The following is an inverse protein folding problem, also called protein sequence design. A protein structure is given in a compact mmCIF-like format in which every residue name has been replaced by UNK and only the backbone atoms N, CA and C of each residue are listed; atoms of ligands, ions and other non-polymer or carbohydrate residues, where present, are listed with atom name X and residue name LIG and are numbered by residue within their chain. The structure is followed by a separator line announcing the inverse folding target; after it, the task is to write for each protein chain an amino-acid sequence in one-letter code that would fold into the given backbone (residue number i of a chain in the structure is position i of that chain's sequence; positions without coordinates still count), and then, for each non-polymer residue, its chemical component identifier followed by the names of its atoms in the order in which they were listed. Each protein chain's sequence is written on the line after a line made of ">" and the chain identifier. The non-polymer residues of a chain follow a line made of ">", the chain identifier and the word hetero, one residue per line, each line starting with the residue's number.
data_IF_367683754984
#
_entry.id   IF_367683754984
#
_cell.length_a   1.000
_cell.length_b   1.000
_cell.length_c   1.000
_cell.angle_alpha   90.00
_cell.angle_beta   90.00
_cell.angle_gamma   90.00
#
_symmetry.space_group_name_H-M   'P 1'
#
loop_
_entity.id
_entity.type
_entity.pdbx_description
1 polymer ?
#
# COMPACT_ATOMS: atom_id res chain seq x y z
N UNK A 1 1.46 -18.30 -15.34
CA UNK A 1 -0.28 -17.77 -15.02
C UNK A 1 0.18 -17.76 -13.47
N UNK A 2 0.57 -17.04 -12.67
CA UNK A 2 -0.54 -16.74 -11.20
C UNK A 2 -0.91 -16.25 -11.20
N UNK A 3 -2.04 -17.11 -10.46
CA UNK A 3 -3.41 -16.63 -10.07
C UNK A 3 -3.36 -15.59 -8.77
N UNK A 4 -3.61 -14.41 -9.35
CA UNK A 4 -3.63 -13.63 -7.90
C UNK A 4 -5.13 -14.14 -7.33
N UNK A 5 -5.45 -15.40 -6.47
CA UNK A 5 -6.75 -15.67 -5.89
C UNK A 5 -6.58 -15.42 -4.48
N UNK A 6 -5.74 -14.34 -3.83
CA UNK A 6 -5.46 -14.34 -2.13
C UNK A 6 -5.92 -12.86 -2.01
N UNK A 7 -6.47 -11.79 -2.57
CA UNK A 7 -7.40 -10.46 -1.97
C UNK A 7 -8.57 -11.09 -1.53
N UNK A 8 -8.36 -11.10 -0.40
CA UNK A 8 -9.54 -11.26 1.03
C UNK A 8 -10.32 -10.14 1.27
N UNK A 9 -11.61 -9.64 0.78
CA UNK A 9 -12.45 -8.53 1.80
C UNK A 9 -12.55 -8.97 3.02
N UNK A 10 -11.65 -8.40 4.32
CA UNK A 10 -12.29 -9.19 5.55
C UNK A 10 -13.27 -8.08 6.12
N UNK A 11 -13.79 -7.90 7.46
CA UNK A 11 -14.20 -7.47 8.37
C UNK A 11 -13.37 -6.23 8.84
N UNK A 12 -13.82 -5.28 9.26
CA UNK A 12 -13.32 -4.10 9.94
C UNK A 12 -12.34 -5.12 11.38
N UNK A 13 -12.64 -5.58 12.10
CA UNK A 13 -12.12 -6.68 13.22
C UNK A 13 -10.63 -7.19 12.79
N UNK A 14 -11.29 -7.96 11.68
CA UNK A 14 -10.40 -8.82 11.39
C UNK A 14 -9.05 -7.83 10.68
N UNK A 15 -9.43 -7.24 10.00
CA UNK A 15 -8.63 -6.08 9.31
C UNK A 15 -7.74 -5.50 10.20
N UNK A 16 -8.04 -4.81 11.56
CA UNK A 16 -7.66 -4.22 12.61
C UNK A 16 -6.31 -5.23 13.38
N UNK A 17 -7.21 -6.72 13.61
CA UNK A 17 -6.08 -7.54 13.97
C UNK A 17 -4.68 -8.06 13.39
N UNK A 18 -5.07 -7.95 12.03
CA UNK A 18 -4.31 -8.25 11.14
C UNK A 18 -3.10 -7.07 10.80
N UNK A 19 -3.50 -6.18 11.24
CA UNK A 19 -2.52 -4.40 10.86
C UNK A 19 -1.76 -4.75 12.12
N UNK A 20 -2.51 -5.10 13.16
CA UNK A 20 -2.20 -5.02 14.57
C UNK A 20 -0.68 -5.76 14.66
N UNK A 21 -1.11 -7.39 14.08
CA UNK A 21 -0.15 -8.42 14.45
C UNK A 21 1.06 -7.87 13.30
N UNK A 22 0.87 -7.22 12.07
CA UNK A 22 2.17 -6.86 11.59
C UNK A 22 2.77 -5.97 11.91
N UNK A 23 1.66 -4.95 12.40
CA UNK A 23 2.64 -3.48 12.63
C UNK A 23 3.25 -3.88 14.21
N UNK A 24 2.89 -4.68 14.65
CA UNK A 24 3.61 -4.96 16.20
C UNK A 24 5.19 -5.35 15.63
N UNK A 25 5.24 -5.96 14.36
CA UNK A 25 6.90 -6.76 13.89
C UNK A 25 7.42 -6.42 12.73
N UNK A 26 6.50 -4.71 12.06
CA UNK A 26 6.76 -3.81 11.09
C UNK A 26 7.27 -2.37 11.48
N UNK A 27 8.11 -1.47 10.91
CA UNK A 27 8.39 -0.52 10.87
C UNK A 27 6.72 0.09 9.83
N UNK A 28 5.93 0.70 10.36
CA UNK A 28 5.15 2.02 9.87
C UNK A 28 5.61 2.94 9.10
N UNK A 29 5.77 3.08 7.94
CA UNK A 29 5.38 3.97 7.33
C UNK A 29 4.77 4.88 6.70
N UNK A 30 4.54 6.54 7.17
CA UNK A 30 3.16 6.83 6.92
C UNK A 30 4.26 7.52 5.01
N UNK A 31 2.60 7.61 3.92
CA UNK A 31 3.10 8.20 2.70
C UNK A 31 3.24 10.10 2.99
N UNK A 32 4.49 10.41 2.91
CA UNK A 32 4.57 12.09 3.09
C UNK A 32 3.73 12.41 1.93
N UNK A 33 3.77 13.62 2.23
CA UNK A 33 2.21 14.39 1.60
C UNK A 33 2.82 14.97 0.13
N UNK A 34 4.05 14.81 -0.42
CA UNK A 34 4.68 14.63 -1.86
C UNK A 34 4.65 13.54 -2.55
N UNK A 35 4.20 12.56 -2.04
CA UNK A 35 4.39 11.26 -2.85
C UNK A 35 2.50 10.59 -2.67
N UNK A 36 1.94 11.31 -1.50
CA UNK A 36 0.12 11.65 -1.48
C UNK A 36 -0.45 12.53 -3.14
N UNK A 37 0.50 13.62 -3.05
CA UNK A 37 0.15 14.32 -4.21
C UNK A 37 0.49 13.36 -5.25
N UNK A 38 1.62 12.87 -5.62
CA UNK A 38 1.58 12.01 -7.08
C UNK A 38 1.04 10.95 -7.06
N UNK A 39 0.82 10.01 -6.20
CA UNK A 39 -0.35 8.96 -5.96
C UNK A 39 -1.84 9.62 -6.58
N UNK A 40 -2.18 10.65 -5.72
CA UNK A 40 -3.26 11.18 -6.19
C UNK A 40 -3.22 11.34 -7.86
N UNK A 41 -2.48 12.24 -8.28
CA UNK A 41 -2.05 12.59 -9.43
C UNK A 41 -2.31 11.33 -10.60
N UNK A 42 -1.02 9.80 -9.78
CA UNK A 42 -0.96 8.43 -10.68
C UNK A 42 -2.00 8.13 -10.72
N UNK A 43 -3.38 8.06 -9.47
CA UNK A 43 -4.77 7.53 -9.46
C UNK A 43 -5.80 8.79 -10.48
N UNK A 44 -5.85 9.57 -10.96
CA UNK A 44 -6.71 10.72 -11.23
C UNK A 44 -7.62 11.26 -10.44
N UNK A 45 -7.25 11.13 -8.82
CA UNK A 45 -8.48 11.69 -7.67
C UNK A 45 -7.62 12.81 -7.05
N UNK A 46 -8.45 13.27 -6.24
CA UNK A 46 -7.91 14.36 -4.86
C UNK A 46 -7.14 13.42 -4.23
N UNK A 47 -6.14 14.35 -3.32
CA UNK A 47 -5.24 13.94 -2.18
C UNK A 47 -6.61 13.57 -0.91
N UNK A 48 -7.58 14.36 -1.12
CA UNK A 48 -8.78 14.38 -0.14
C UNK A 48 -9.28 12.39 0.06
N UNK A 49 -9.58 12.54 -1.40
CA UNK A 49 -9.95 10.70 -1.80
C UNK A 49 -8.75 10.16 -1.45
N UNK A 50 -7.15 10.42 -1.32
CA UNK A 50 -6.97 8.94 -0.80
C UNK A 50 -6.52 8.96 0.45
N UNK A 51 -6.48 10.16 0.78
CA UNK A 51 -6.39 10.29 2.73
C UNK A 51 -4.50 9.96 3.05
N UNK A 52 -5.25 10.00 4.43
CA UNK A 52 -3.69 9.20 5.17
C UNK A 52 -3.76 7.48 4.69
N UNK A 53 -2.06 7.02 4.03
CA UNK A 53 -1.89 6.05 3.82
C UNK A 53 -0.70 5.21 4.46
N UNK A 54 0.06 4.21 4.99
CA UNK A 54 0.63 3.51 5.69
C UNK A 54 1.08 2.79 4.72
N UNK A 55 2.62 2.02 5.09
CA UNK A 55 3.04 1.00 4.84
C UNK A 55 3.65 -0.34 5.99
N UNK A 56 3.32 -1.07 5.67
CA UNK A 56 4.31 -1.87 6.82
C UNK A 56 5.52 -2.12 6.53
N UNK A 57 6.70 -2.40 6.77
CA UNK A 57 7.96 -3.36 6.70
C UNK A 57 8.76 -4.07 7.56
N UNK A 58 8.90 -4.96 7.17
CA UNK A 58 9.56 -6.03 8.07
C UNK A 58 11.09 -5.16 8.68
N UNK A 59 11.63 -4.81 9.83
CA UNK A 59 12.63 -3.71 10.24
C UNK A 59 13.70 -4.29 9.15
N UNK A 60 14.40 -2.83 8.95
CA UNK A 60 15.20 -3.17 8.16
C UNK A 60 15.18 -3.33 6.46
N UNK A 61 13.98 -3.00 6.39
CA UNK A 61 13.03 -3.52 4.51
C UNK A 61 12.09 -2.05 4.59
N UNK A 62 12.44 -0.95 5.05
CA UNK A 62 11.79 0.35 5.20
C UNK A 62 12.32 0.90 3.54
N UNK A 63 13.50 0.94 3.30
CA UNK A 63 14.44 1.81 2.69
C UNK A 63 14.81 0.85 1.36
N UNK A 64 15.14 1.79 0.31
CA UNK A 64 15.42 1.26 -1.06
C UNK A 64 17.14 0.88 -0.96
N UNK A 65 17.25 -0.26 -1.08
CA UNK A 65 18.91 -0.32 -0.81
C UNK A 65 19.72 0.00 -2.28
N UNK A 66 19.44 0.27 -2.92
CA UNK A 66 19.76 1.50 -4.25
C UNK A 66 20.22 2.66 -3.98
N UNK A 67 18.70 3.52 -3.08
CA UNK A 67 18.76 5.17 -3.54
C UNK A 67 18.54 5.47 -1.90
N UNK A 68 18.78 4.31 -1.00
CA UNK A 68 18.05 4.99 0.23
C UNK A 68 16.65 5.49 0.81
N UNK A 69 15.73 5.89 -0.22
CA UNK A 69 14.71 6.49 0.25
C UNK A 69 13.40 5.20 0.80
N UNK A 70 12.81 5.84 1.62
CA UNK A 70 11.91 5.23 2.00
C UNK A 70 10.69 4.46 1.57
N UNK A 71 10.17 3.11 1.17
CA UNK A 71 9.35 3.18 0.63
C UNK A 71 7.66 3.71 0.85
N UNK A 72 6.93 3.96 0.46
CA UNK A 72 5.62 4.72 0.44
C UNK A 72 4.61 3.72 -0.24
N UNK A 73 3.27 4.19 -0.23
CA UNK A 73 2.26 3.84 -0.99
C UNK A 73 2.12 3.85 -2.50
N UNK A 74 2.68 4.90 -2.57
CA UNK A 74 3.17 5.25 -4.14
C UNK A 74 4.00 4.00 -4.83
N UNK A 75 4.75 3.74 -4.35
CA UNK A 75 5.69 2.37 -4.61
C UNK A 75 5.18 1.20 -5.18
N UNK A 76 3.80 0.79 -4.32
CA UNK A 76 3.43 -0.34 -4.04
C UNK A 76 2.22 0.13 -5.31
N UNK A 77 1.65 1.06 -5.23
CA UNK A 77 0.35 1.31 -6.47
C UNK A 77 1.00 1.55 -7.64
N UNK A 78 2.04 2.10 -8.21
CA UNK A 78 2.54 2.25 -9.14
C UNK A 78 3.15 0.65 -9.55
N UNK A 79 3.53 -0.02 -8.79
CA UNK A 79 3.45 -1.49 -9.28
C UNK A 79 2.30 -2.51 -9.11
N UNK A 80 1.10 -2.09 -8.37
CA UNK A 80 0.17 -2.65 -8.88
C UNK A 80 -0.43 -2.28 -9.64
N UNK A 81 -0.76 -1.01 -10.32
CA UNK A 81 -1.31 -0.57 -11.50
C UNK A 81 -0.42 -1.85 -12.51
N UNK A 82 0.46 -2.47 -12.56
CA UNK A 82 0.38 -3.54 -13.93
C UNK A 82 0.35 -4.71 -13.79
N UNK A 83 -0.76 -4.83 -12.50
CA UNK A 83 -1.72 -6.20 -12.62
C UNK A 83 -3.39 -5.71 -12.62
N UNK A 84 -3.76 -4.48 -11.62
CA UNK A 84 -5.03 -3.81 -11.37
C UNK A 84 -5.38 -2.92 -12.18
N UNK A 85 -6.67 -2.83 -12.31
CA UNK A 85 -7.06 -1.39 -12.96
C UNK A 85 -6.85 -0.59 -12.38
N UNK A 86 -7.09 0.91 -12.75
CA UNK A 86 -6.61 2.22 -11.81
C UNK A 86 -8.28 2.06 -11.38
N UNK A 87 -9.33 1.93 -11.58
CA UNK A 87 -10.75 2.18 -11.12
C UNK A 87 -10.83 1.20 -9.67
N UNK A 88 -9.62 -0.13 -10.07
CA UNK A 88 -10.20 -1.12 -8.77
C UNK A 88 -8.77 -0.43 -8.03
N UNK A 89 -7.64 0.21 -8.26
CA UNK A 89 -7.21 0.59 -7.06
C UNK A 89 -7.64 1.67 -6.13
N UNK A 90 -8.84 2.49 -6.99
CA UNK A 90 -9.38 3.57 -6.32
C UNK A 90 -10.10 3.16 -5.20
N UNK A 91 -10.97 2.15 -6.44
CA UNK A 91 -12.23 1.61 -5.19
C UNK A 91 -11.64 0.97 -3.55
N UNK A 92 -10.36 0.03 -4.07
CA UNK A 92 -9.91 -0.41 -2.77
C UNK A 92 -9.12 0.32 -1.77
N UNK A 93 -8.64 1.71 -1.94
CA UNK A 93 -8.04 2.87 -1.79
C UNK A 93 -9.20 3.51 -1.02
N UNK A 94 -10.19 3.91 -1.56
CA UNK A 94 -11.51 4.67 -0.87
C UNK A 94 -12.27 3.45 -0.19
N UNK A 95 -12.11 2.53 0.45
CA UNK A 95 -12.60 0.87 1.20
C UNK A 95 -13.64 1.33 0.77
N UNK A 96 -14.36 0.70 -0.75
CA UNK A 96 -15.80 0.40 -1.75
C UNK A 96 -15.91 -0.91 -1.53
N UNK A 97 -15.20 -1.81 -1.42
CA UNK A 97 -15.10 -3.14 -0.88
C UNK A 97 -15.20 -3.63 0.12
N UNK A 98 -14.74 -2.57 1.04
CA UNK A 98 -14.44 -2.72 2.40
C UNK A 98 -13.11 -3.35 2.95
N UNK A 99 -12.72 -3.82 3.65
CA UNK A 99 -11.33 -3.95 4.00
C UNK A 99 -10.41 -4.86 3.28
N UNK A 100 -9.55 -4.02 2.60
CA UNK A 100 -8.55 -5.34 2.07
C UNK A 100 -7.90 -5.67 2.31
N UNK A 101 -7.30 -7.49 2.91
CA UNK A 101 -5.80 -7.92 3.00
C UNK A 101 -5.68 -8.54 1.76
N UNK A 102 -4.24 -7.83 1.26
CA UNK A 102 -3.52 -8.67 0.34
C UNK A 102 -2.71 -9.69 1.20
N UNK A 103 -2.61 -10.48 1.45
CA UNK A 103 -1.05 -11.32 1.76
C UNK A 103 -0.41 -11.52 0.41
N UNK A 104 0.53 -10.98 0.44
CA UNK A 104 1.66 -10.79 -0.77
C UNK A 104 2.92 -10.43 -0.59
N UNK A 105 4.01 -11.00 -0.36
CA UNK A 105 5.56 -10.34 -0.58
C UNK A 105 5.69 -10.24 -1.96
N UNK A 106 5.23 -9.70 -2.50
CA UNK A 106 5.52 -8.80 -4.17
C UNK A 106 6.32 -8.10 -4.16
N UNK A 107 7.20 -8.56 -5.01
CA UNK A 107 8.48 -7.42 -5.01
C UNK A 107 7.53 -6.10 -5.97
N UNK A 108 8.13 -5.21 -5.10
CA UNK A 108 7.90 -3.56 -6.00
C UNK A 108 8.86 -2.68 -6.56
N UNK A 109 8.83 -1.74 -7.34
CA UNK A 109 9.72 -1.02 -7.70
C UNK A 109 9.84 0.22 -6.97
N UNK A 110 10.69 0.72 -6.87
CA UNK A 110 11.24 1.73 -6.16
C UNK A 110 10.77 3.20 -7.08
N UNK A 111 9.62 3.97 -6.57
CA UNK A 111 9.29 5.23 -7.48
C UNK A 111 10.98 5.79 -7.99
N UNK A 112 11.57 6.19 -7.05
CA UNK A 112 12.79 7.14 -7.27
C UNK A 112 14.05 6.62 -8.27
N UNK A 113 13.93 5.54 -8.59
CA UNK A 113 14.93 4.61 -8.85
C UNK A 113 14.79 3.79 -9.63
N UNK A 114 13.63 3.14 -9.66
CA UNK A 114 13.15 1.80 -10.44
C UNK A 114 13.75 0.82 -9.62
N UNK A 115 14.72 0.23 -9.27
CA UNK A 115 15.29 -0.84 -8.50
C UNK A 115 14.04 -1.77 -7.79
N UNK A 116 13.92 -2.94 -8.15
CA UNK A 116 13.10 -3.90 -7.17
C UNK A 116 13.51 -3.78 -5.60
N UNK A 117 12.51 -4.17 -5.04
CA UNK A 117 12.79 -4.08 -3.39
C UNK A 117 12.81 -5.57 -3.23
N UNK A 118 14.29 -5.86 -2.28
CA UNK A 118 14.64 -7.10 -2.19
C UNK A 118 13.81 -7.56 -0.93
N UNK A 119 12.78 -7.99 -0.74
CA UNK A 119 12.24 -8.71 0.44
C UNK A 119 11.01 -8.34 0.23
N UNK A 120 10.03 -9.09 0.30
CA UNK A 120 8.60 -8.90 0.15
C UNK A 120 8.32 -8.73 1.09
N UNK A 121 8.01 -7.70 1.69
CA UNK A 121 6.74 -7.08 2.72
C UNK A 121 5.83 -7.68 2.55
N UNK A 122 4.92 -8.15 3.76
CA UNK A 122 3.91 -8.28 4.19
C UNK A 122 3.10 -6.83 3.25
N UNK A 123 2.92 -6.74 2.74
CA UNK A 123 2.05 -5.23 2.48
C UNK A 123 0.59 -5.17 2.75
N UNK A 124 0.29 -4.26 3.46
CA UNK A 124 -1.46 -4.52 3.82
C UNK A 124 -1.97 -3.11 3.07
N UNK A 125 -3.01 -3.04 2.37
CA UNK A 125 -3.30 -1.94 2.40
C UNK A 125 -4.73 -1.49 3.24
N UNK A 126 -4.04 -0.41 4.06
CA UNK A 126 -4.80 0.26 4.84
C UNK A 126 -5.14 1.39 4.05
N UNK A 127 -6.45 1.06 3.61
CA UNK A 127 -7.74 2.29 3.32
C UNK A 127 -7.58 2.43 4.90
N UNK A 128 -7.51 3.77 5.02
CA UNK A 128 -8.10 5.03 6.30
C UNK A 128 -9.38 5.55 5.45
N UNK A 129 -10.43 4.48 5.41
CA UNK A 129 -12.15 4.87 5.85
C UNK A 129 -12.52 5.74 6.67
N UNK A 130 -11.83 6.68 7.44
CA UNK A 130 -12.33 7.22 8.01
C UNK A 130 -11.61 8.61 8.78
N UNK A 131 -12.30 9.52 7.91
CA UNK A 131 -11.82 11.00 8.76
C UNK A 131 -12.53 11.72 7.96
N UNK A 132 -13.93 12.28 7.42
CA UNK A 132 -14.91 13.02 7.61
C UNK A 132 -16.03 12.54 7.71
N UNK A 133 -16.69 12.98 9.17
CA UNK A 133 -17.86 12.45 9.96
C UNK A 133 -17.84 12.82 10.93
#
# INVERSE_FOLDING_TARGET
>A
MATIDATKVVSKEQFDAKVSATFEKATRLETPAEDTQKLADLLGVSTATVGETAVGFPKGGETCASCGRAFTFLDITETALKAHSKEFLVDAITGKHGYIVNPGSQPFNCHSCGAKSFGGGEYFYVAFGYLCG
#
